data_IF_624479024634
#
_entry.id   IF_624479024634
#
_cell.length_a   1.000
_cell.length_b   1.000
_cell.length_c   1.000
_cell.angle_alpha   90.00
_cell.angle_beta   90.00
_cell.angle_gamma   90.00
#
_symmetry.space_group_name_H-M   'P 1'
#
loop_
_entity.id
_entity.type
_entity.pdbx_description
1 polymer ?
#
# COMPACT_ATOMS: atom_id res chain seq x y z
N UNK A 1 -6.19 -0.20 33.49
CA UNK A 1 -7.45 -0.60 34.17
C UNK A 1 -8.67 -1.89 33.02
N UNK A 2 -8.56 -3.09 33.32
CA UNK A 2 -9.18 -3.78 32.82
C UNK A 2 -10.73 -3.66 33.44
N UNK A 3 -11.50 -2.72 32.31
CA UNK A 3 -12.74 -2.70 32.80
C UNK A 3 -14.01 -3.74 32.40
N UNK A 4 -14.38 -4.26 33.42
CA UNK A 4 -15.54 -5.61 33.48
C UNK A 4 -16.37 -5.07 32.43
N UNK A 5 -16.07 -5.96 31.52
CA UNK A 5 -17.59 -5.35 30.27
C UNK A 5 -18.63 -5.61 30.27
N UNK A 6 -18.89 -6.70 31.54
CA UNK A 6 -20.28 -7.01 32.15
C UNK A 6 -20.78 -5.81 33.02
N UNK A 7 -20.04 -4.82 33.65
CA UNK A 7 -20.67 -3.65 34.09
C UNK A 7 -21.64 -2.42 33.49
N UNK A 8 -22.08 -2.20 34.09
CA UNK A 8 -22.80 -0.88 33.18
C UNK A 8 -21.95 0.14 32.81
N UNK A 9 -21.29 0.91 33.65
CA UNK A 9 -20.32 1.31 32.59
C UNK A 9 -19.58 1.00 31.51
N UNK A 10 -18.60 -0.08 31.44
CA UNK A 10 -17.94 -1.13 30.67
C UNK A 10 -19.10 -1.21 29.17
N UNK A 11 -20.48 -1.41 29.59
CA UNK A 11 -21.38 -1.76 28.19
C UNK A 11 -21.83 -0.02 27.48
N UNK A 12 -21.17 1.28 28.74
CA UNK A 12 -21.82 2.10 27.84
C UNK A 12 -20.47 2.91 27.26
N UNK A 13 -19.41 2.72 28.33
CA UNK A 13 -18.18 3.43 27.79
C UNK A 13 -17.98 3.11 26.60
N UNK A 14 -16.81 4.05 25.47
CA UNK A 14 -16.17 3.86 24.71
C UNK A 14 -17.29 3.37 23.39
N UNK A 15 -17.95 3.76 23.28
CA UNK A 15 -18.97 3.64 22.20
C UNK A 15 -20.09 5.18 21.89
N UNK A 16 -20.30 4.85 20.36
CA UNK A 16 -21.02 6.02 19.78
C UNK A 16 -22.24 6.11 20.39
N UNK A 17 -23.13 7.29 20.98
CA UNK A 17 -24.48 7.60 21.45
C UNK A 17 -24.82 7.95 19.44
N UNK A 18 -26.08 6.90 19.21
CA UNK A 18 -26.26 7.30 17.71
C UNK A 18 -28.00 7.72 18.18
N UNK A 19 -29.03 9.04 18.03
CA UNK A 19 -30.46 8.68 17.45
C UNK A 19 -30.73 7.28 16.88
N UNK A 20 -32.15 6.78 16.81
CA UNK A 20 -32.35 6.24 16.44
C UNK A 20 -32.65 6.87 14.44
N UNK A 21 -32.97 8.01 14.64
CA UNK A 21 -32.50 9.01 13.08
C UNK A 21 -31.23 8.17 12.39
N UNK A 22 -30.00 7.92 13.06
CA UNK A 22 -29.07 7.93 12.58
C UNK A 22 -27.77 8.68 12.53
N UNK A 23 -28.49 9.86 13.56
CA UNK A 23 -28.16 10.82 13.87
C UNK A 23 -26.55 11.00 15.05
N UNK A 24 -25.46 10.47 14.82
CA UNK A 24 -24.55 10.74 15.76
C UNK A 24 -24.42 11.77 16.83
N UNK A 25 -25.06 11.77 18.02
CA UNK A 25 -24.85 12.52 19.24
C UNK A 25 -23.76 12.66 19.62
N UNK A 26 -22.55 11.69 19.82
CA UNK A 26 -21.03 11.65 20.06
C UNK A 26 -20.56 10.52 20.35
N UNK A 27 -19.21 10.54 20.66
CA UNK A 27 -18.41 9.28 21.50
C UNK A 27 -18.41 9.45 22.85
N UNK A 28 -18.87 8.27 23.40
CA UNK A 28 -18.88 8.51 24.76
C UNK A 28 -17.34 7.70 25.68
N UNK A 29 -16.93 9.31 26.39
CA UNK A 29 -15.41 8.87 27.20
C UNK A 29 -15.77 8.75 28.61
N UNK A 30 -16.85 9.06 29.35
CA UNK A 30 -16.94 8.82 30.55
C UNK A 30 -18.59 8.65 30.85
N UNK A 31 -18.52 7.80 32.00
CA UNK A 31 -20.47 7.03 32.24
C UNK A 31 -20.71 7.46 33.68
N UNK A 32 -21.21 8.37 34.34
CA UNK A 32 -22.10 7.72 35.19
C UNK A 32 -23.03 7.79 36.02
N UNK A 33 -23.67 7.03 37.02
CA UNK A 33 -24.99 6.58 36.97
C UNK A 33 -25.25 7.07 38.52
N UNK A 34 -26.28 7.44 38.30
CA UNK A 34 -27.06 7.95 39.73
C UNK A 34 -28.53 7.38 39.79
N UNK A 35 -28.69 6.85 40.99
CA UNK A 35 -30.09 6.02 41.15
C UNK A 35 -30.78 7.10 42.19
N UNK A 36 -32.14 8.40 41.45
CA UNK A 36 -32.74 9.14 42.36
C UNK A 36 -34.11 8.42 41.94
N UNK A 37 -34.76 8.48 43.47
CA UNK A 37 -36.49 8.43 43.46
C UNK A 37 -36.86 6.72 43.15
N UNK A 38 -35.77 5.86 42.49
CA UNK A 38 -35.91 4.55 42.21
C UNK A 38 -36.16 4.39 40.67
N UNK A 39 -35.72 5.34 39.84
CA UNK A 39 -34.91 5.64 38.12
C UNK A 39 -33.68 6.32 38.84
N UNK A 40 -33.06 5.36 37.55
CA UNK A 40 -31.68 5.52 37.20
C UNK A 40 -31.46 6.53 36.16
N UNK A 41 -30.72 7.33 36.12
CA UNK A 41 -30.01 8.04 35.54
C UNK A 41 -28.56 7.56 34.77
N UNK A 42 -28.18 7.67 33.67
CA UNK A 42 -26.88 7.92 32.80
C UNK A 42 -26.36 9.04 32.28
N UNK A 43 -25.56 9.47 33.27
CA UNK A 43 -24.63 10.56 32.78
C UNK A 43 -23.89 10.17 31.92
N UNK A 44 -23.57 10.65 30.51
CA UNK A 44 -22.66 10.64 29.37
C UNK A 44 -21.98 11.65 28.71
N UNK A 45 -21.00 11.99 29.70
CA UNK A 45 -19.69 12.73 28.93
C UNK A 45 -19.20 12.24 27.97
N UNK A 46 -19.64 12.72 26.63
CA UNK A 46 -19.23 12.58 25.09
C UNK A 46 -18.18 13.49 24.54
N UNK A 47 -17.76 13.12 23.17
CA UNK A 47 -17.23 14.51 22.43
C UNK A 47 -18.30 14.39 21.32
N UNK A 48 -18.00 15.73 20.39
CA UNK A 48 -19.32 15.86 19.35
C UNK A 48 -18.97 15.51 18.19
N UNK A 49 -17.55 15.14 17.69
CA UNK A 49 -16.85 15.01 16.90
C UNK A 49 -15.66 13.99 17.10
N UNK A 50 -15.93 12.36 16.98
CA UNK A 50 -14.51 11.77 17.53
C UNK A 50 -14.35 10.62 16.01
N UNK A 51 -13.25 11.30 15.29
CA UNK A 51 -12.93 10.71 14.44
C UNK A 51 -12.20 9.59 14.95
N UNK A 52 -12.80 7.80 15.56
CA UNK A 52 -12.60 6.10 15.94
C UNK A 52 -11.76 6.03 14.37
N UNK A 53 -10.88 6.33 14.31
CA UNK A 53 -10.07 4.99 13.66
C UNK A 53 -10.36 3.55 14.35
N UNK A 54 -10.13 2.70 13.41
CA UNK A 54 -10.69 1.63 13.48
C UNK A 54 -10.21 0.54 14.72
N UNK A 55 -9.34 1.13 15.90
CA UNK A 55 -8.41 0.74 16.51
C UNK A 55 -8.54 1.25 18.02
N UNK A 56 -9.24 1.16 18.70
CA UNK A 56 -9.11 1.58 20.25
C UNK A 56 -8.33 2.86 20.81
N UNK A 57 -7.34 3.45 19.86
CA UNK A 57 -6.86 4.52 20.26
C UNK A 57 -6.98 6.15 19.31
N UNK A 58 -7.86 6.59 20.35
CA UNK A 58 -8.10 8.36 19.40
C UNK A 58 -7.38 9.16 20.00
N UNK A 59 -6.67 9.97 19.00
CA UNK A 59 -5.93 10.75 19.13
C UNK A 59 -6.63 12.05 19.73
N UNK A 60 -6.32 12.19 21.06
CA UNK A 60 -6.81 13.44 21.66
C UNK A 60 -6.60 14.56 21.41
N UNK A 61 -6.15 15.08 20.57
CA UNK A 61 -5.48 16.50 19.84
C UNK A 61 -6.90 16.88 18.89
N UNK A 62 -7.71 15.67 18.37
CA UNK A 62 -8.76 15.75 17.44
C UNK A 62 -10.24 15.31 17.95
N UNK A 63 -10.44 15.65 19.01
CA UNK A 63 -12.00 16.01 19.38
C UNK A 63 -12.41 17.11 19.58
N UNK A 64 -13.72 16.81 19.12
CA UNK A 64 -15.06 18.21 18.88
C UNK A 64 -15.45 18.27 20.47
N UNK A 65 -16.88 19.55 20.17
CA UNK A 65 -16.63 20.08 21.90
C UNK A 65 -17.18 19.08 23.02
N UNK A 66 -16.83 18.94 23.94
CA UNK A 66 -17.16 17.84 25.08
C UNK A 66 -19.03 18.49 25.77
N UNK A 67 -19.61 17.27 25.14
CA UNK A 67 -21.39 17.75 25.65
C UNK A 67 -21.27 16.35 26.66
N UNK A 68 -22.43 17.10 27.41
CA UNK A 68 -23.42 16.04 28.24
C UNK A 68 -24.64 15.56 28.10
N UNK A 69 -25.00 14.24 28.26
CA UNK A 69 -26.31 13.53 28.02
C UNK A 69 -26.92 12.77 28.82
N UNK A 70 -27.69 13.19 29.37
CA UNK A 70 -28.26 12.39 30.24
C UNK A 70 -29.49 11.66 30.15
N UNK A 71 -29.67 10.15 30.27
CA UNK A 71 -30.44 8.94 29.75
C UNK A 71 -31.09 8.27 30.67
N UNK A 72 -32.07 8.00 30.54
CA UNK A 72 -32.69 7.28 31.43
C UNK A 72 -32.90 5.41 30.58
N UNK A 73 -32.76 4.47 31.24
CA UNK A 73 -33.46 3.33 30.73
C UNK A 73 -33.98 2.92 29.33
N UNK A 74 -35.39 3.90 29.65
CA UNK A 74 -36.70 4.09 28.30
C UNK A 74 -35.83 4.70 27.41
N UNK A 75 -34.94 5.55 27.86
CA UNK A 75 -34.59 6.39 25.82
C UNK A 75 -33.27 5.27 25.51
N UNK A 76 -33.03 4.66 25.95
CA UNK A 76 -32.14 3.74 25.58
C UNK A 76 -32.90 2.48 24.44
N UNK A 77 -32.34 2.67 23.55
CA UNK A 77 -33.05 1.14 22.59
C UNK A 77 -32.33 -0.04 22.39
N UNK A 78 -31.44 0.83 22.18
CA UNK A 78 -30.25 -1.17 22.11
C UNK A 78 -28.81 -0.66 22.41
N UNK A 79 -27.65 -1.43 22.90
CA UNK A 79 -26.70 -1.26 23.51
C UNK A 79 -25.90 -2.33 22.55
N UNK A 80 -24.72 -1.85 21.26
CA UNK A 80 -24.08 -2.89 20.69
C UNK A 80 -23.25 -2.83 21.02
N UNK A 81 -22.10 -3.33 20.17
CA UNK A 81 -20.32 -4.00 20.27
C UNK A 81 -19.88 -2.06 20.20
N UNK A 82 -20.36 -1.18 19.11
CA UNK A 82 -19.81 0.05 19.10
C UNK A 82 -20.39 1.23 19.27
N UNK A 83 -21.84 1.09 19.38
CA UNK A 83 -22.86 1.99 19.30
C UNK A 83 -23.77 1.71 20.66
N UNK A 84 -24.63 2.95 21.16
CA UNK A 84 -25.89 2.99 21.78
C UNK A 84 -26.32 3.34 20.74
N UNK A 85 -28.25 2.80 20.64
CA UNK A 85 -29.18 3.62 20.27
C UNK A 85 -30.15 4.25 21.15
N UNK A 86 -30.13 5.48 20.75
CA UNK A 86 -30.78 6.20 21.65
C UNK A 86 -32.54 6.48 21.07
N UNK A 87 -33.44 6.27 21.67
CA UNK A 87 -34.91 6.81 21.34
C UNK A 87 -35.57 7.77 22.05
N UNK A 88 -35.17 7.90 23.24
CA UNK A 88 -35.82 8.60 24.00
C UNK A 88 -37.25 8.23 24.12
N UNK A 89 -37.58 6.79 24.54
CA UNK A 89 -38.89 5.99 24.85
C UNK A 89 -39.74 5.82 23.41
N UNK A 90 -39.38 6.22 22.33
CA UNK A 90 -40.15 5.95 20.82
C UNK A 90 -39.54 4.91 20.01
N UNK A 91 -40.46 3.88 20.40
CA UNK A 91 -39.91 2.89 19.45
C UNK A 91 -40.13 3.51 18.08
N UNK A 92 -39.18 2.76 17.25
CA UNK A 92 -39.42 3.16 15.59
C UNK A 92 -40.49 2.49 15.25
N UNK A 93 -41.06 3.25 14.09
CA UNK A 93 -42.17 2.61 13.20
C UNK A 93 -42.27 0.91 12.51
N UNK A 94 -43.21 0.69 12.65
CA UNK A 94 -42.48 -0.77 11.82
C UNK A 94 -42.19 -0.59 10.35
N UNK A 95 -42.64 0.66 10.02
CA UNK A 95 -42.00 1.06 8.15
C UNK A 95 -40.63 1.59 8.38
N UNK A 96 -40.19 1.74 9.78
CA UNK A 96 -38.53 2.39 10.07
C UNK A 96 -37.93 0.42 10.19
N UNK A 97 -38.30 -0.31 10.40
CA UNK A 97 -37.85 -1.24 10.98
C UNK A 97 -37.83 -2.10 9.63
N UNK A 98 -38.84 -2.49 8.99
CA UNK A 98 -38.41 -2.54 7.27
C UNK A 98 -36.91 -1.63 6.06
N UNK A 99 -37.21 -0.51 7.20
CA UNK A 99 -36.78 0.19 5.86
C UNK A 99 -34.73 -0.05 5.95
N UNK A 100 -34.56 -0.13 7.64
CA UNK A 100 -33.43 -0.97 8.23
C UNK A 100 -32.97 -2.08 7.54
N UNK A 101 -33.73 -3.32 7.69
CA UNK A 101 -33.85 -4.11 7.04
C UNK A 101 -33.23 -4.27 5.57
N UNK A 102 -33.71 -3.61 4.56
CA UNK A 102 -33.52 -2.93 3.25
C UNK A 102 -31.79 -2.55 3.27
N UNK A 103 -31.61 -1.27 4.49
CA UNK A 103 -30.32 -1.17 4.12
C UNK A 103 -28.90 -1.78 4.95
N UNK A 104 -29.52 -2.74 5.87
CA UNK A 104 -28.87 -3.93 6.30
C UNK A 104 -28.04 -5.09 5.30
N UNK A 105 -29.04 -5.45 4.31
CA UNK A 105 -28.85 -6.25 3.31
C UNK A 105 -28.49 -5.10 2.02
N UNK A 106 -28.63 -4.17 1.61
CA UNK A 106 -27.42 -3.27 0.88
C UNK A 106 -25.98 -3.04 1.84
N UNK A 107 -25.87 -3.08 2.92
CA UNK A 107 -25.08 -2.55 3.60
C UNK A 107 -23.62 -4.31 3.53
N UNK A 108 -24.37 -5.49 3.29
CA UNK A 108 -23.67 -6.61 2.69
C UNK A 108 -23.74 -7.34 1.43
N UNK A 109 -24.70 -6.35 0.75
CA UNK A 109 -23.89 -6.67 -0.66
C UNK A 109 -22.84 -5.59 -0.84
N UNK A 110 -22.73 -4.06 -0.34
CA UNK A 110 -21.47 -3.17 -1.05
C UNK A 110 -20.43 -4.16 0.14
N UNK A 111 -20.39 -4.66 1.58
CA UNK A 111 -19.19 -5.15 1.63
C UNK A 111 -18.70 -6.66 1.42
N UNK A 112 -19.13 -7.32 0.35
CA UNK A 112 -18.82 -8.66 -0.81
C UNK A 112 -18.54 -7.51 -1.94
N UNK A 113 -19.11 -6.71 -2.60
CA UNK A 113 -18.41 -6.23 -3.38
C UNK A 113 -16.71 -5.16 -3.32
N UNK A 114 -16.82 -4.42 -1.95
CA UNK A 114 -15.61 -3.63 -1.05
C UNK A 114 -14.58 -5.22 -1.11
N UNK A 115 -14.89 -6.65 -0.88
CA UNK A 115 -13.99 -7.81 -0.73
C UNK A 115 -13.90 -8.01 -2.02
N UNK A 116 -14.49 -8.37 -3.10
CA UNK A 116 -14.28 -8.70 -4.44
C UNK A 116 -12.98 -7.71 -5.37
N UNK A 117 -13.75 -6.16 -4.89
CA UNK A 117 -12.72 -5.22 -5.45
C UNK A 117 -11.25 -5.25 -4.67
N UNK A 118 -11.10 -5.72 -3.31
CA UNK A 118 -10.06 -5.57 -3.04
C UNK A 118 -8.85 -6.53 -3.51
N UNK A 119 -9.50 -8.05 -3.55
CA UNK A 119 -8.85 -9.21 -4.27
C UNK A 119 -8.48 -8.96 -5.38
N UNK A 120 -9.17 -8.09 -6.53
CA UNK A 120 -8.80 -7.84 -7.70
C UNK A 120 -7.59 -7.10 -7.68
N UNK A 121 -7.66 -5.91 -6.49
CA UNK A 121 -6.29 -4.62 -6.02
C UNK A 121 -5.19 -5.99 -5.69
N UNK A 122 -5.52 -6.64 -4.82
CA UNK A 122 -3.80 -7.41 -4.98
C UNK A 122 -3.56 -8.37 -5.70
N UNK A 123 -4.31 -8.81 -6.53
CA UNK A 123 -4.16 -9.31 -7.81
C UNK A 123 -2.96 -8.98 -9.14
N UNK A 124 -3.62 -8.02 -8.93
CA UNK A 124 -3.10 -6.42 -9.67
C UNK A 124 -2.21 -5.96 -9.02
N UNK A 125 -1.95 -5.85 -8.03
CA UNK A 125 -0.55 -5.11 -6.96
C UNK A 125 0.68 -6.34 -7.32
N UNK A 126 0.19 -7.73 -7.42
CA UNK A 126 1.09 -8.60 -7.55
C UNK A 126 1.27 -8.49 -9.07
N UNK A 127 0.76 -8.69 -9.73
CA UNK A 127 1.14 -9.00 -11.23
C UNK A 127 1.83 -7.67 -12.05
N UNK A 128 1.56 -6.56 -11.16
CA UNK A 128 2.60 -5.36 -11.30
C UNK A 128 4.25 -5.77 -10.69
N UNK A 129 4.14 -5.78 -9.60
CA UNK A 129 5.73 -6.34 -9.05
C UNK A 129 6.18 -7.29 -9.74
N UNK A 130 6.08 -8.39 -10.23
CA UNK A 130 6.27 -9.39 -10.50
C UNK A 130 6.68 -8.54 -12.72
N UNK A 131 6.17 -7.46 -13.22
CA UNK A 131 6.71 -6.87 -14.01
C UNK A 131 7.62 -5.93 -13.75
N UNK A 132 7.17 -5.16 -13.05
CA UNK A 132 8.86 -4.40 -12.22
C UNK A 132 10.28 -5.49 -12.06
N UNK A 133 10.00 -6.63 -11.64
CA UNK A 133 11.33 -7.54 -11.50
C UNK A 133 11.53 -7.59 -12.80
N UNK A 134 10.59 -7.88 -14.06
CA UNK A 134 11.06 -8.70 -14.96
C UNK A 134 12.25 -7.02 -16.20
N UNK A 135 11.14 -5.76 -15.51
CA UNK A 135 12.18 -4.63 -16.33
C UNK A 135 13.64 -4.59 -15.52
N UNK A 136 13.48 -4.97 -14.11
CA UNK A 136 14.96 -4.43 -13.62
C UNK A 136 15.84 -5.28 -14.15
N UNK A 137 15.52 -6.94 -14.40
CA UNK A 137 16.18 -7.96 -15.02
C UNK A 137 16.85 -7.65 -16.49
N UNK A 138 15.57 -6.81 -17.25
CA UNK A 138 16.06 -6.23 -18.69
C UNK A 138 16.99 -5.81 -18.93
N UNK A 139 17.01 -4.66 -17.95
CA UNK A 139 17.94 -3.09 -17.97
C UNK A 139 18.94 -3.64 -17.24
N UNK A 140 19.43 -4.54 -16.59
CA UNK A 140 20.71 -5.42 -16.50
C UNK A 140 21.17 -5.56 -17.56
N UNK A 141 20.01 -6.81 -18.23
CA UNK A 141 20.77 -7.49 -19.90
C UNK A 141 21.02 -6.38 -20.47
N UNK A 142 20.43 -5.23 -20.77
CA UNK A 142 20.69 -4.42 -21.64
C UNK A 142 21.76 -3.44 -21.46
N UNK A 143 22.51 -3.77 -20.33
CA UNK A 143 23.19 -2.90 -19.59
C UNK A 143 24.83 -3.48 -20.13
N UNK A 144 24.54 -4.59 -19.98
CA UNK A 144 25.63 -5.92 -20.48
C UNK A 144 26.17 -5.94 -21.60
N UNK A 145 25.04 -5.69 -22.33
CA UNK A 145 25.03 -5.65 -24.34
C UNK A 145 25.91 -4.55 -24.29
N UNK A 146 25.01 -3.45 -24.25
CA UNK A 146 25.75 -2.17 -24.45
C UNK A 146 27.42 -2.39 -24.24
N UNK A 147 28.02 -2.94 -22.88
CA UNK A 147 29.28 -3.01 -22.58
C UNK A 147 29.86 -3.79 -23.54
N UNK A 148 29.13 -5.15 -24.08
CA UNK A 148 29.46 -6.04 -24.70
C UNK A 148 30.01 -5.76 -26.49
N UNK A 149 29.01 -4.80 -26.91
CA UNK A 149 29.25 -4.29 -27.98
C UNK A 149 30.22 -2.98 -28.17
N UNK A 150 30.65 -2.19 -26.99
CA UNK A 150 31.55 -1.35 -26.58
C UNK A 150 33.09 -2.10 -27.15
N UNK A 151 33.15 -3.51 -26.19
CA UNK A 151 34.26 -3.98 -26.53
C UNK A 151 34.17 -4.74 -27.69
N UNK A 152 33.21 -5.17 -28.65
CA UNK A 152 33.67 -5.37 -29.51
C UNK A 152 33.56 -4.66 -31.16
N UNK A 153 34.03 -3.46 -30.76
CA UNK A 153 33.67 -2.19 -31.76
C UNK A 153 35.54 -2.00 -30.99
N UNK A 154 36.16 -1.92 -29.31
CA UNK A 154 37.26 -1.73 -29.91
C UNK A 154 38.32 -3.44 -30.42
N UNK A 155 37.86 -4.80 -30.06
CA UNK A 155 38.40 -5.80 -30.99
C UNK A 155 37.96 -5.52 -32.45
N UNK A 156 37.62 -4.76 -33.15
CA UNK A 156 36.98 -4.54 -34.31
C UNK A 156 38.67 -3.65 -35.32
N UNK A 157 38.43 -2.61 -34.28
CA UNK A 157 39.41 -1.53 -34.23
C UNK A 157 41.18 -2.25 -34.50
N UNK A 158 41.15 -2.90 -33.48
CA UNK A 158 42.62 -3.60 -32.88
C UNK A 158 42.67 -4.29 -34.25
N UNK A 159 41.61 -5.44 -34.47
CA UNK A 159 41.83 -6.35 -35.93
C UNK A 159 41.97 -5.62 -37.51
N UNK A 160 41.58 -4.34 -37.15
CA UNK A 160 41.93 -3.53 -38.80
C UNK A 160 43.09 -3.20 -38.34
N UNK A 161 44.13 -2.56 -37.24
CA UNK A 161 45.29 -2.65 -36.79
C UNK A 161 46.47 -3.05 -37.60
N UNK A 162 46.02 -4.77 -36.85
CA UNK A 162 46.71 -5.66 -37.37
C UNK A 162 46.80 -6.45 -38.87
N UNK A 163 45.73 -5.74 -39.47
CA UNK A 163 45.83 -6.22 -40.65
C UNK A 163 46.72 -5.33 -41.56
N UNK A 164 46.68 -3.91 -41.03
CA UNK A 164 47.26 -2.91 -41.67
C UNK A 164 49.23 -3.46 -41.34
N UNK A 165 49.18 -3.88 -40.48
CA UNK A 165 50.93 -4.26 -39.81
C UNK A 165 50.95 -5.92 -40.61
N UNK A 166 50.11 -6.55 -41.26
CA UNK A 166 50.55 -7.94 -41.30
C UNK A 166 50.73 -7.53 -43.07
N UNK A 167 50.26 -6.49 -43.68
CA UNK A 167 50.66 -5.87 -45.29
C UNK A 167 51.60 -5.36 -45.35
N UNK A 168 52.05 -4.45 -44.41
CA UNK A 168 53.39 -3.62 -44.19
C UNK A 168 54.39 -4.78 -44.01
N UNK A 169 54.25 -5.54 -43.00
CA UNK A 169 55.33 -6.86 -43.11
C UNK A 169 55.47 -7.99 -44.13
N UNK A 170 54.16 -8.37 -44.99
CA UNK A 170 54.22 -8.46 -46.43
C UNK A 170 55.01 -8.20 -47.03
N UNK A 171 54.88 -6.53 -47.19
CA UNK A 171 55.86 -5.67 -48.22
C UNK A 171 56.88 -5.99 -48.15
N UNK A 172 57.10 -5.88 -46.74
CA UNK A 172 58.84 -5.67 -46.45
C UNK A 172 59.27 -7.03 -46.56
N UNK A 173 58.79 -8.11 -46.52
CA UNK A 173 59.18 -9.64 -46.95
C UNK A 173 59.75 -9.56 -48.54
N UNK A 174 58.78 -8.88 -48.77
CA UNK A 174 58.94 -8.76 -50.61
C UNK A 174 60.17 -7.78 -51.24
N UNK A 175 60.51 -6.83 -50.37
CA UNK A 175 61.67 -5.80 -50.33
C UNK A 175 63.07 -6.67 -50.32
N UNK A 176 63.10 -7.35 -48.66
CA UNK A 176 64.20 -8.26 -48.43
C UNK A 176 64.59 -9.58 -49.23
N UNK A 177 63.34 -10.11 -50.04
CA UNK A 177 63.44 -10.89 -50.75
C UNK A 177 64.47 -10.69 -51.91
N UNK A 178 63.32 -9.33 -52.79
CA UNK A 178 64.53 -8.75 -53.70
C UNK A 178 65.85 -8.37 -53.17
N UNK A 179 66.26 -7.97 -52.57
CA UNK A 179 67.84 -7.83 -52.00
C UNK A 179 68.57 -8.92 -51.76
N UNK A 180 68.24 -10.06 -51.54
CA UNK A 180 68.39 -11.00 -51.23
C UNK A 180 69.11 -11.64 -52.29
N UNK A 181 67.97 -11.47 -53.66
CA UNK A 181 67.97 -12.04 -54.93
C UNK A 181 69.13 -11.25 -55.62
N UNK A 182 69.47 -9.75 -55.37
CA UNK A 182 70.53 -8.91 -56.08
C UNK A 182 71.97 -8.96 -55.18
N UNK A 183 72.02 -9.13 -53.77
CA UNK A 183 72.97 -9.60 -53.21
C UNK A 183 73.44 -11.21 -53.83
N UNK A 184 72.73 -12.40 -53.86
CA UNK A 184 73.03 -13.15 -54.71
C UNK A 184 73.90 -13.04 -55.67
N UNK A 185 73.17 -11.86 -56.82
CA UNK A 185 73.71 -12.34 -58.18
C UNK A 185 74.99 -11.31 -58.05
N UNK A 186 75.21 -10.03 -57.20
CA UNK A 186 76.57 -9.71 -56.85
C UNK A 186 77.49 -10.45 -56.36
N UNK A 187 77.61 -11.67 -55.56
CA UNK A 187 78.30 -12.41 -54.97
C UNK A 187 78.86 -13.18 -56.30
N UNK A 188 78.28 -13.82 -56.98
CA UNK A 188 77.99 -14.70 -58.23
C UNK A 188 79.05 -14.04 -58.80
N UNK A 189 79.21 -12.57 -59.25
CA UNK A 189 79.44 -11.79 -59.96
C UNK A 189 81.04 -11.21 -59.82
N UNK A 190 81.28 -11.69 -58.36
CA UNK A 190 82.71 -11.33 -57.86
C UNK A 190 83.70 -12.50 -57.44
N UNK A 191 82.78 -14.07 -57.63
CA UNK A 191 83.46 -14.88 -57.33
C UNK A 191 84.23 -15.55 -58.99
N UNK A 192 83.85 -14.77 -60.10
CA UNK A 192 84.26 -14.92 -61.37
C UNK A 192 85.62 -13.67 -61.45
#
# INVERSE_FOLDING_TARGET
MTFDEKSLYGQLYGKYAVDVEGIIRGYVYDVDVEIKGGDIYFHLDMYQYANVYNTGMVDKSKYGPKIKLTLTPKDVLAVGRDAIVISYGKIPDLKEIERFKLVLAENDGLKRRVRECSEELEAITRSLRDKDEKITELKERVSILRRKEEEFDLLREELARQKGELEASRQYMKVIDKLDRKLSKYLENVEE
#
